data_IF_011742467430
#
_entry.id   IF_011742467430
#
_cell.length_a   1.000
_cell.length_b   1.000
_cell.length_c   1.000
_cell.angle_alpha   90.00
_cell.angle_beta   90.00
_cell.angle_gamma   90.00
#
_symmetry.space_group_name_H-M   'P 1'
#
loop_
_entity.id
_entity.type
_entity.pdbx_description
1 polymer ?
#
# COMPACT_ATOMS: atom_id res chain seq x y z
N UNK A 1 -0.10 -47.38 38.21
CA UNK A 1 1.10 -48.76 37.27
C UNK A 1 1.11 -47.64 36.12
N UNK A 2 2.41 -47.12 35.41
CA UNK A 2 3.30 -47.25 34.52
C UNK A 2 2.58 -47.08 33.16
N UNK A 3 2.84 -45.78 32.29
CA UNK A 3 4.28 -45.07 32.00
C UNK A 3 4.02 -44.39 31.15
N UNK A 4 4.73 -42.90 31.32
CA UNK A 4 5.60 -42.07 30.14
C UNK A 4 5.79 -43.21 28.62
N UNK A 5 5.49 -41.97 27.52
CA UNK A 5 6.09 -41.53 26.92
C UNK A 5 6.04 -40.07 26.04
N UNK A 6 6.84 -39.42 25.99
CA UNK A 6 7.47 -38.22 25.52
C UNK A 6 7.75 -37.89 24.39
N UNK A 7 7.25 -37.13 22.98
CA UNK A 7 7.85 -36.52 22.44
C UNK A 7 7.36 -34.89 22.16
N UNK A 8 7.72 -33.71 22.41
CA UNK A 8 8.77 -33.13 22.06
C UNK A 8 8.85 -32.88 20.83
N UNK A 9 8.38 -31.27 20.50
CA UNK A 9 8.15 -30.89 19.38
C UNK A 9 8.82 -29.39 19.59
N UNK A 10 9.20 -28.86 19.17
CA UNK A 10 10.05 -27.41 19.57
C UNK A 10 9.64 -26.08 18.86
N UNK A 11 8.50 -25.08 19.49
CA UNK A 11 8.13 -24.30 18.75
C UNK A 11 9.47 -23.14 18.80
N UNK A 12 9.64 -23.04 17.34
CA UNK A 12 10.28 -21.89 16.94
C UNK A 12 9.93 -20.35 17.36
N UNK A 13 10.20 -19.70 18.34
CA UNK A 13 9.67 -18.55 18.67
C UNK A 13 11.44 -17.83 17.85
N UNK A 14 10.72 -16.73 16.06
CA UNK A 14 11.43 -16.03 15.78
C UNK A 14 11.58 -14.73 16.57
N UNK A 15 12.06 -14.12 18.04
CA UNK A 15 12.13 -13.01 18.51
C UNK A 15 12.97 -12.09 17.20
N UNK A 16 12.22 -10.80 16.92
CA UNK A 16 13.23 -9.95 16.54
C UNK A 16 13.41 -9.31 17.67
N UNK A 17 15.19 -9.50 17.59
CA UNK A 17 16.34 -8.30 18.80
C UNK A 17 16.66 -7.57 17.98
N UNK A 18 16.10 -5.79 18.49
CA UNK A 18 16.24 -5.02 18.33
C UNK A 18 18.00 -4.76 19.06
N UNK A 19 19.02 -4.93 18.08
CA UNK A 19 20.39 -5.02 18.61
C UNK A 19 20.76 -3.44 18.99
N UNK A 20 20.69 -2.71 19.70
CA UNK A 20 21.39 -1.63 20.27
C UNK A 20 22.83 -2.53 20.65
N UNK A 21 23.70 -1.92 19.81
CA UNK A 21 25.19 -1.39 19.83
C UNK A 21 25.26 -0.60 20.60
N UNK A 22 26.14 -1.06 21.92
CA UNK A 22 26.35 -0.34 23.24
C UNK A 22 28.12 -0.41 23.09
N UNK A 23 28.66 0.68 22.78
CA UNK A 23 30.30 0.50 22.71
C UNK A 23 30.56 0.46 24.12
N UNK A 24 31.02 -0.38 24.48
CA UNK A 24 31.81 -0.70 25.88
C UNK A 24 33.58 -0.09 25.52
N UNK A 25 33.74 0.57 25.94
CA UNK A 25 34.95 1.21 25.97
C UNK A 25 35.74 0.90 27.15
N UNK A 26 36.82 -0.29 26.67
CA UNK A 26 37.56 -0.97 28.13
C UNK A 26 38.91 -0.30 27.60
N UNK A 27 38.98 0.50 28.79
CA UNK A 27 40.33 1.28 28.71
C UNK A 27 41.91 0.34 29.03
N UNK A 28 42.62 -0.05 27.54
CA UNK A 28 43.96 -0.59 28.08
C UNK A 28 44.70 -0.25 27.10
N UNK A 29 45.69 0.11 27.43
CA UNK A 29 46.80 0.87 26.61
C UNK A 29 48.12 -0.80 26.18
N UNK A 30 47.75 -0.09 24.46
CA UNK A 30 48.75 -0.36 23.51
C UNK A 30 48.45 -0.15 22.06
N UNK A 31 49.05 1.00 21.60
CA UNK A 31 48.98 1.38 20.52
C UNK A 31 49.64 0.29 19.16
N UNK A 32 48.03 -0.24 18.63
CA UNK A 32 49.07 -1.13 17.28
C UNK A 32 47.29 0.06 16.59
N UNK A 33 47.37 0.18 15.34
CA UNK A 33 46.85 1.10 14.69
C UNK A 33 45.71 -0.07 14.27
N UNK A 34 44.55 0.47 14.59
CA UNK A 34 43.55 -0.48 13.99
C UNK A 34 43.40 0.46 12.67
N UNK A 35 43.94 -1.02 11.72
CA UNK A 35 43.31 -0.56 10.05
C UNK A 35 42.38 -0.44 9.70
N UNK A 36 41.44 0.41 9.45
CA UNK A 36 39.92 0.61 8.96
C UNK A 36 39.97 -0.56 7.74
N UNK A 37 39.36 -1.70 8.28
CA UNK A 37 39.01 -2.72 7.30
C UNK A 37 37.59 -2.41 6.58
N UNK A 38 38.75 -2.67 4.92
CA UNK A 38 37.36 -2.30 3.70
C UNK A 38 36.55 -3.37 3.36
N UNK A 39 35.51 -3.02 3.38
CA UNK A 39 34.33 -3.56 2.99
C UNK A 39 33.30 -3.50 2.00
N UNK A 40 32.69 -4.17 1.19
CA UNK A 40 31.25 -3.30 0.60
C UNK A 40 29.94 -4.98 0.80
N UNK A 41 28.95 -4.32 1.37
CA UNK A 41 27.82 -5.45 1.49
C UNK A 41 26.50 -3.94 1.26
N UNK A 42 25.50 -4.92 1.20
CA UNK A 42 23.77 -4.46 1.04
C UNK A 42 23.78 -4.00 2.07
N UNK A 43 22.60 -2.62 2.73
CA UNK A 43 22.51 -2.66 3.66
C UNK A 43 21.15 -3.09 3.96
N UNK A 44 20.37 -4.10 3.36
CA UNK A 44 19.30 -4.36 3.64
C UNK A 44 19.35 -5.41 4.11
N UNK A 45 20.48 -6.52 3.41
CA UNK A 45 20.65 -7.77 3.86
C UNK A 45 21.61 -7.89 4.82
N UNK A 46 22.38 -6.67 5.15
CA UNK A 46 24.08 -6.86 5.71
C UNK A 46 25.15 -7.86 5.00
N UNK A 47 24.88 -8.68 3.46
CA UNK A 47 25.62 -9.54 3.47
C UNK A 47 26.41 -8.76 1.60
N UNK A 48 27.00 -9.82 1.40
CA UNK A 48 27.02 -9.47 -0.29
C UNK A 48 26.39 -10.23 -1.24
N UNK A 49 25.40 -10.74 -1.00
CA UNK A 49 24.01 -10.99 -1.94
C UNK A 49 22.83 -10.13 -1.21
N UNK A 50 21.70 -9.91 -1.54
CA UNK A 50 20.53 -9.60 -1.80
C UNK A 50 19.59 -9.99 -2.44
N UNK A 51 18.40 -10.45 -2.10
CA UNK A 51 17.07 -10.88 -3.34
C UNK A 51 16.52 -9.32 -3.12
N UNK A 52 16.36 -8.78 -4.09
CA UNK A 52 15.97 -7.64 -4.52
C UNK A 52 14.18 -8.13 -4.76
N UNK A 53 13.17 -7.15 -4.63
CA UNK A 53 11.79 -7.20 -4.98
C UNK A 53 11.54 -7.34 -6.63
N UNK A 54 10.45 -7.64 -6.85
CA UNK A 54 10.58 -7.96 -8.61
C UNK A 54 10.22 -6.35 -9.09
N UNK A 55 9.56 -5.64 -8.34
CA UNK A 55 9.86 -4.18 -8.88
C UNK A 55 10.86 -3.13 -8.84
N UNK A 56 10.36 -1.98 -9.58
CA UNK A 56 11.58 -1.36 -9.71
C UNK A 56 11.77 -0.87 -8.28
N UNK A 57 13.28 -0.48 -7.62
CA UNK A 57 13.54 -0.32 -6.13
C UNK A 57 15.47 0.07 -6.52
N UNK A 58 15.53 0.50 -5.00
CA UNK A 58 16.47 1.39 -4.88
C UNK A 58 17.36 0.97 -3.51
N UNK A 59 18.05 -0.41 -3.89
CA UNK A 59 19.00 -1.22 -3.18
C UNK A 59 20.19 -0.07 -2.58
N UNK A 60 20.76 -0.33 -1.62
CA UNK A 60 21.67 0.29 -1.43
C UNK A 60 23.29 -0.63 -0.99
N UNK A 61 24.14 0.17 -1.39
CA UNK A 61 25.43 -1.03 -0.75
C UNK A 61 26.27 0.08 0.51
N UNK A 62 26.94 -0.55 1.12
CA UNK A 62 27.43 0.34 2.12
C UNK A 62 28.91 -0.13 1.87
N UNK A 63 29.71 0.71 1.96
CA UNK A 63 31.24 1.15 1.42
C UNK A 63 31.83 1.58 2.76
N UNK A 64 32.80 0.58 3.40
CA UNK A 64 33.89 0.86 4.75
C UNK A 64 35.29 0.88 4.10
N UNK A 65 35.49 1.75 5.10
CA UNK A 65 37.48 1.76 4.74
C UNK A 65 37.82 3.17 5.62
N UNK A 66 39.20 3.66 4.89
CA UNK A 66 39.62 4.97 5.44
C UNK A 66 38.98 5.84 4.69
N UNK A 67 38.63 7.28 5.23
CA UNK A 67 38.63 8.40 4.66
C UNK A 67 39.51 8.56 3.38
N UNK A 68 39.02 9.32 2.61
CA UNK A 68 39.44 9.89 1.49
C UNK A 68 39.92 8.77 0.57
N UNK A 69 40.14 7.86 0.71
CA UNK A 69 39.90 6.41 -0.33
C UNK A 69 39.03 6.64 -1.36
N UNK A 70 39.27 6.38 -2.76
CA UNK A 70 38.93 6.30 -3.71
C UNK A 70 38.09 5.00 -4.25
N UNK A 71 37.09 5.10 -4.81
CA UNK A 71 36.51 3.40 -5.54
C UNK A 71 35.15 4.04 -6.34
N UNK A 72 35.38 2.70 -6.69
CA UNK A 72 34.66 2.42 -8.31
C UNK A 72 33.90 1.02 -7.84
N UNK A 73 32.56 1.98 -8.14
CA UNK A 73 31.39 0.39 -8.11
C UNK A 73 31.04 0.26 -9.89
N UNK A 74 31.09 -0.72 -10.04
CA UNK A 74 30.88 -1.58 -11.24
C UNK A 74 29.57 -2.57 -11.39
N UNK A 75 28.40 -2.36 -12.03
CA UNK A 75 27.33 -3.26 -12.07
C UNK A 75 28.30 -3.84 -13.58
N UNK A 76 29.10 -5.27 -13.62
CA UNK A 76 29.81 -5.93 -14.46
C UNK A 76 28.81 -7.01 -15.18
N UNK A 77 27.59 -6.93 -14.81
CA UNK A 77 26.64 -8.34 -15.33
C UNK A 77 25.03 -8.09 -15.07
N UNK A 78 24.03 -7.56 -15.71
CA UNK A 78 22.72 -7.29 -15.26
C UNK A 78 22.57 -5.67 -15.66
N UNK A 79 23.84 -4.93 -16.26
CA UNK A 79 23.88 -3.64 -16.70
C UNK A 79 22.69 -2.91 -17.57
N UNK A 80 21.68 -3.70 -17.91
CA UNK A 80 20.61 -3.56 -18.89
C UNK A 80 19.38 -3.10 -18.07
N UNK A 81 19.39 -3.64 -16.58
CA UNK A 81 18.41 -3.26 -15.60
C UNK A 81 18.88 -3.18 -14.27
N UNK A 82 19.86 -2.92 -13.89
CA UNK A 82 20.72 -2.60 -12.63
C UNK A 82 21.85 -1.42 -12.79
N UNK A 83 21.40 -0.03 -12.07
CA UNK A 83 22.37 0.91 -12.96
C UNK A 83 22.55 1.56 -11.34
N UNK A 84 24.01 2.56 -11.46
CA UNK A 84 24.66 3.18 -10.93
C UNK A 84 24.08 4.59 -10.54
N UNK A 85 23.12 5.01 -11.45
CA UNK A 85 22.72 6.10 -11.77
C UNK A 85 20.85 5.74 -12.52
N UNK A 86 20.01 6.44 -11.86
CA UNK A 86 18.51 6.36 -11.98
C UNK A 86 18.52 7.10 -13.23
N UNK A 87 19.27 8.41 -13.78
CA UNK A 87 18.93 9.40 -14.89
C UNK A 87 19.97 8.63 -16.46
N UNK A 88 21.06 8.69 -15.61
CA UNK A 88 21.13 8.02 -17.05
C UNK A 88 21.54 6.93 -17.28
N UNK A 89 21.19 5.94 -16.54
CA UNK A 89 21.15 4.50 -16.56
C UNK A 89 22.98 3.87 -16.51
N UNK A 90 23.82 4.67 -16.17
CA UNK A 90 25.57 4.41 -15.79
C UNK A 90 25.43 3.51 -15.41
N UNK A 91 26.48 2.18 -15.94
CA UNK A 91 26.50 1.32 -14.86
C UNK A 91 27.94 1.24 -14.25
N UNK A 92 28.71 2.04 -14.13
CA UNK A 92 29.81 2.39 -13.28
C UNK A 92 29.68 4.22 -12.38
N UNK A 93 30.08 3.90 -11.15
CA UNK A 93 30.46 5.35 -10.62
C UNK A 93 31.75 5.38 -9.37
N UNK A 94 32.12 6.34 -9.97
CA UNK A 94 33.55 6.79 -9.28
C UNK A 94 33.10 7.88 -7.52
N UNK A 95 33.67 7.65 -6.82
CA UNK A 95 33.55 8.42 -6.06
C UNK A 95 34.67 8.23 -4.77
N UNK A 96 34.92 8.99 -3.58
CA UNK A 96 35.84 8.81 -2.51
C UNK A 96 35.25 8.41 -1.26
N UNK A 97 35.73 8.07 -0.25
CA UNK A 97 34.77 8.12 0.79
C UNK A 97 34.88 9.27 2.27
N UNK A 98 33.93 9.28 2.38
CA UNK A 98 33.70 10.76 3.03
C UNK A 98 33.88 10.43 4.32
N UNK A 99 33.29 9.36 4.84
CA UNK A 99 32.81 8.81 6.07
C UNK A 99 33.85 7.59 6.30
N UNK A 100 34.40 6.73 7.51
CA UNK A 100 34.23 5.21 7.38
C UNK A 100 33.52 4.66 6.73
N UNK A 101 32.30 4.72 6.72
CA UNK A 101 31.00 3.79 6.12
C UNK A 101 30.05 4.51 5.04
N UNK A 102 29.95 4.84 4.09
CA UNK A 102 29.57 5.10 3.08
C UNK A 102 28.37 4.43 2.40
N UNK A 103 27.37 5.59 2.01
CA UNK A 103 26.39 4.38 0.95
C UNK A 103 25.93 5.07 -0.19
N UNK A 104 26.04 4.23 -1.10
CA UNK A 104 25.60 3.96 -2.79
C UNK A 104 24.89 3.42 -2.70
N UNK A 105 23.77 4.18 -3.61
CA UNK A 105 22.79 3.81 -4.41
C UNK A 105 22.74 2.99 -5.81
N UNK A 106 21.91 1.62 -5.89
CA UNK A 106 21.66 1.35 -7.04
C UNK A 106 20.45 1.49 -7.22
N UNK A 107 20.05 1.33 -8.63
CA UNK A 107 18.66 1.81 -9.31
C UNK A 107 18.47 0.54 -9.68
N UNK A 108 17.02 -0.44 -9.77
CA UNK A 108 16.17 -1.20 -10.25
C UNK A 108 15.61 -1.09 -11.22
N UNK A 109 15.27 -1.40 -12.34
CA UNK A 109 14.14 -1.54 -13.24
C UNK A 109 13.44 -2.40 -12.63
N UNK A 110 12.22 -2.82 -13.05
CA UNK A 110 11.08 -3.43 -12.73
C UNK A 110 11.36 -4.81 -13.96
N UNK A 111 11.46 -6.01 -12.82
CA UNK A 111 11.95 -7.36 -13.58
C UNK A 111 10.74 -7.63 -14.69
N UNK A 112 9.78 -7.39 -15.81
CA UNK A 112 8.97 -7.72 -16.72
C UNK A 112 9.32 -9.07 -17.35
N UNK A 113 10.68 -9.75 -16.76
CA UNK A 113 11.30 -11.06 -18.25
C UNK A 113 11.02 -12.19 -18.07
N UNK A 114 9.96 -12.24 -17.23
CA UNK A 114 9.48 -13.41 -17.33
C UNK A 114 10.15 -14.77 -16.46
N UNK A 115 11.04 -14.19 -16.32
CA UNK A 115 12.16 -15.11 -14.86
C UNK A 115 12.92 -14.10 -14.16
N UNK A 116 13.40 -14.85 -12.82
CA UNK A 116 14.33 -14.34 -12.10
C UNK A 116 15.18 -14.19 -12.69
N UNK A 117 15.72 -12.87 -12.75
CA UNK A 117 17.40 -12.63 -13.07
C UNK A 117 18.34 -11.82 -12.00
N UNK A 118 19.67 -11.87 -12.36
CA UNK A 118 20.87 -11.90 -11.54
C UNK A 118 21.65 -10.59 -11.90
N UNK A 119 22.47 -9.79 -11.44
CA UNK A 119 23.37 -8.94 -11.24
C UNK A 119 24.58 -8.73 -10.37
N UNK A 120 25.32 -8.41 -11.14
CA UNK A 120 26.90 -8.83 -10.22
C UNK A 120 27.24 -7.13 -10.48
N UNK A 121 28.05 -6.68 -8.88
CA UNK A 121 28.03 -5.43 -8.88
C UNK A 121 29.47 -5.40 -8.43
N UNK A 122 30.61 -5.36 -8.65
CA UNK A 122 31.88 -5.02 -8.07
C UNK A 122 32.19 -3.45 -7.46
N UNK A 123 32.80 -3.67 -6.46
CA UNK A 123 33.42 -2.47 -5.34
C UNK A 123 34.84 -2.11 -5.73
N UNK A 124 35.52 -1.97 -6.35
CA UNK A 124 37.06 -1.81 -6.39
C UNK A 124 37.82 -0.42 -5.40
N UNK A 125 38.44 -0.87 -4.72
CA UNK A 125 39.33 0.65 -3.64
C UNK A 125 40.57 0.95 -4.73
N UNK A 126 40.99 1.98 -4.27
CA UNK A 126 42.42 2.08 -4.44
C UNK A 126 43.35 1.72 -3.89
N UNK A 127 44.45 0.74 -4.51
CA UNK A 127 45.25 0.20 -3.85
C UNK A 127 44.80 -1.49 -3.98
N UNK A 128 43.68 -2.06 -4.94
CA UNK A 128 43.81 -2.91 -5.58
C UNK A 128 42.62 -3.89 -4.90
N UNK A 129 41.92 -3.78 -3.41
CA UNK A 129 41.09 -4.33 -2.94
C UNK A 129 39.69 -4.43 -4.09
N UNK A 130 39.00 -5.31 -3.89
CA UNK A 130 37.92 -5.69 -5.01
C UNK A 130 36.89 -6.74 -4.10
N UNK A 131 35.53 -6.63 -4.42
CA UNK A 131 34.57 -7.14 -3.32
C UNK A 131 33.26 -7.30 -4.22
N UNK A 132 32.80 -8.11 -5.07
CA UNK A 132 31.68 -8.78 -5.89
C UNK A 132 30.70 -8.60 -4.99
N UNK A 133 29.48 -8.19 -5.21
CA UNK A 133 28.20 -8.27 -4.51
C UNK A 133 26.98 -9.12 -5.55
N UNK A 134 26.45 -9.79 -5.25
CA UNK A 134 25.55 -10.67 -5.82
C UNK A 134 24.24 -9.88 -5.47
N UNK A 135 23.39 -9.76 -6.44
CA UNK A 135 21.69 -8.95 -6.40
C UNK A 135 20.78 -9.95 -7.19
N UNK A 136 19.63 -10.88 -6.73
CA UNK A 136 18.79 -11.75 -7.44
C UNK A 136 17.62 -10.80 -7.33
N UNK A 137 16.78 -10.99 -8.37
CA UNK A 137 15.51 -10.02 -8.30
C UNK A 137 14.48 -11.03 -9.12
N UNK A 138 13.23 -11.68 -8.29
CA UNK A 138 12.33 -12.42 -8.94
C UNK A 138 11.88 -11.79 -10.25
N UNK A 139 10.84 -12.48 -10.85
CA UNK A 139 10.19 -11.84 -11.79
C UNK A 139 8.71 -11.05 -11.42
N UNK A 140 8.84 -9.86 -11.56
CA UNK A 140 7.68 -9.00 -11.73
C UNK A 140 5.82 -9.24 -12.25
N UNK A 141 5.68 -9.88 -11.52
CA UNK A 141 4.12 -10.09 -11.95
C UNK A 141 3.40 -9.39 -11.50
N UNK A 142 2.31 -9.32 -12.05
CA UNK A 142 1.06 -8.00 -11.43
C UNK A 142 -0.07 -9.34 -11.01
N UNK A 143 -0.16 -9.45 -10.46
CA UNK A 143 -1.97 -10.49 -9.82
C UNK A 143 -3.06 -9.73 -10.85
N UNK A 144 -3.38 -10.69 -11.67
CA UNK A 144 -4.60 -11.17 -12.81
C UNK A 144 -5.62 -10.30 -12.01
N UNK A 145 -6.24 -10.21 -10.85
CA UNK A 145 -6.87 -9.37 -10.24
C UNK A 145 -6.10 -8.18 -9.48
N UNK A 146 -5.24 -7.15 -10.43
CA UNK A 146 -4.97 -5.59 -10.23
C UNK A 146 -4.79 -5.27 -11.62
N UNK A 147 -4.52 -6.58 -12.67
CA UNK A 147 -4.53 -6.22 -14.35
C UNK A 147 -5.60 -5.78 -14.81
N UNK A 148 -6.15 -5.09 -14.64
CA UNK A 148 -7.51 -4.26 -14.94
C UNK A 148 -7.23 -2.77 -15.31
N UNK A 149 -7.86 -2.55 -16.79
CA UNK A 149 -8.33 -1.01 -16.73
C UNK A 149 -9.00 -0.57 -15.96
N UNK A 150 -9.11 -0.32 -15.17
CA UNK A 150 -9.98 0.32 -13.84
C UNK A 150 -9.61 1.58 -13.37
N UNK A 151 -9.77 2.51 -13.25
CA UNK A 151 -9.52 3.93 -13.21
C UNK A 151 -9.27 4.05 -11.86
N UNK A 152 -10.07 3.31 -10.91
CA UNK A 152 -10.07 3.03 -9.59
C UNK A 152 -8.85 2.48 -8.76
N UNK A 153 -8.28 1.27 -9.65
CA UNK A 153 -7.44 0.56 -8.95
C UNK A 153 -6.10 1.69 -8.76
N UNK A 154 -5.40 1.57 -7.15
CA UNK A 154 -4.20 1.53 -6.91
C UNK A 154 -3.59 0.83 -8.14
N UNK A 155 -1.89 1.18 -8.64
CA UNK A 155 -0.82 0.71 -9.34
C UNK A 155 -0.48 -0.64 -8.12
N UNK A 156 -0.66 -1.37 -8.42
CA UNK A 156 -0.29 -2.66 -7.81
C UNK A 156 1.06 -2.52 -7.01
N UNK A 157 1.37 -2.85 -5.97
CA UNK A 157 2.18 -2.88 -4.89
C UNK A 157 2.46 -4.16 -3.96
N UNK A 158 3.59 -4.53 -4.26
CA UNK A 158 3.74 -5.76 -3.21
C UNK A 158 4.15 -5.30 -1.57
N UNK A 159 3.39 -6.27 -0.83
CA UNK A 159 2.74 -5.54 0.53
C UNK A 159 2.82 -6.95 1.11
N UNK A 160 3.64 -7.09 2.22
CA UNK A 160 4.09 -8.50 2.88
C UNK A 160 2.36 -8.86 3.86
N UNK A 161 2.01 -9.82 3.58
CA UNK A 161 1.17 -10.53 4.27
C UNK A 161 -0.40 -10.18 3.77
N UNK A 162 -0.38 -9.92 2.60
CA UNK A 162 -1.85 -8.73 1.58
C UNK A 162 -1.90 -10.03 0.83
N UNK A 163 -3.58 -9.91 0.90
CA UNK A 163 -3.97 -10.51 -0.46
C UNK A 163 -4.52 -9.62 -1.02
N UNK A 164 -4.79 -9.42 -2.85
CA UNK A 164 -5.84 -8.95 -3.42
C UNK A 164 -6.50 -9.65 -3.74
N UNK A 165 -7.82 -9.20 -3.23
CA UNK A 165 -9.22 -10.11 -4.35
C UNK A 165 -10.31 -8.63 -4.78
N UNK A 166 -10.95 -9.09 -6.00
CA UNK A 166 -12.23 -8.61 -6.63
C UNK A 166 -13.20 -9.36 -6.28
N UNK A 167 -14.28 -8.50 -6.17
CA UNK A 167 -15.41 -9.00 -5.64
C UNK A 167 -16.18 -8.50 -6.98
N UNK A 168 -16.98 -9.86 -7.51
CA UNK A 168 -17.80 -9.44 -8.99
C UNK A 168 -19.45 -9.56 -8.10
N UNK A 169 -20.69 -8.55 -8.57
CA UNK A 169 -21.79 -9.17 -9.06
C UNK A 169 -22.51 -8.59 -10.19
N UNK A 170 -24.05 -9.66 -9.74
CA UNK A 170 -24.84 -9.44 -11.04
C UNK A 170 -25.43 -7.79 -10.76
N UNK A 171 -25.53 -7.23 -11.86
CA UNK A 171 -26.17 -5.56 -11.56
C UNK A 171 -27.59 -5.31 -12.42
N UNK A 172 -27.46 -6.14 -13.59
CA UNK A 172 -28.16 -6.30 -14.51
C UNK A 172 -28.06 -8.27 -15.51
N UNK A 173 -29.35 -8.41 -16.11
CA UNK A 173 -29.08 -9.47 -17.29
C UNK A 173 -28.04 -9.07 -18.04
N UNK A 174 -28.08 -8.25 -18.25
CA UNK A 174 -26.94 -8.17 -19.26
C UNK A 174 -25.48 -7.68 -18.47
N UNK A 175 -25.53 -7.80 -17.34
CA UNK A 175 -24.12 -7.15 -16.77
C UNK A 175 -24.34 -8.00 -15.20
N UNK A 176 -24.35 -9.60 -15.98
CA UNK A 176 -24.18 -10.46 -14.83
C UNK A 176 -22.89 -10.95 -14.02
N UNK A 177 -22.00 -10.05 -14.15
CA UNK A 177 -20.75 -10.28 -13.63
C UNK A 177 -20.23 -8.57 -13.59
N UNK A 178 -20.74 -7.86 -13.01
CA UNK A 178 -20.22 -6.23 -12.81
C UNK A 178 -19.25 -6.44 -11.62
N UNK A 179 -18.16 -5.79 -11.15
CA UNK A 179 -17.17 -5.20 -10.48
C UNK A 179 -17.90 -4.71 -9.82
N UNK A 180 -17.78 -5.04 -8.42
CA UNK A 180 -18.15 -4.54 -6.78
C UNK A 180 -16.83 -3.92 -6.69
N UNK A 181 -16.33 -4.24 -6.20
CA UNK A 181 -15.06 -3.32 -5.41
C UNK A 181 -13.98 -4.72 -5.10
N UNK A 182 -12.77 -3.99 -5.09
CA UNK A 182 -11.22 -4.45 -5.09
C UNK A 182 -10.47 -4.20 -3.88
N UNK A 183 -9.98 -5.30 -2.98
CA UNK A 183 -9.31 -5.00 -1.64
C UNK A 183 -7.89 -5.66 -1.96
N UNK A 184 -7.42 -4.73 -1.22
CA UNK A 184 -5.97 -5.16 -0.71
C UNK A 184 -6.26 -5.64 1.10
N UNK A 185 -6.11 -7.01 1.31
CA UNK A 185 -6.42 -7.15 2.51
C UNK A 185 -5.02 -7.95 3.47
N UNK A 186 -4.69 -7.44 4.47
CA UNK A 186 -3.92 -7.55 5.88
C UNK A 186 -4.17 -8.69 6.25
N UNK A 187 -4.01 -9.65 6.19
CA UNK A 187 -4.52 -10.75 7.05
C UNK A 187 -3.80 -11.13 8.15
N UNK A 188 -2.54 -10.67 8.39
CA UNK A 188 -1.90 -9.74 9.94
C UNK A 188 -2.47 -8.94 10.61
N UNK A 189 -3.24 -7.92 10.03
CA UNK A 189 -4.56 -7.09 10.47
C UNK A 189 -5.68 -7.24 10.44
N UNK A 190 -6.04 -7.98 9.59
CA UNK A 190 -7.61 -8.24 9.88
C UNK A 190 -8.50 -7.41 9.18
N UNK A 191 -8.03 -5.97 8.42
CA UNK A 191 -8.12 -5.19 7.76
C UNK A 191 -8.07 -5.22 6.36
N UNK A 192 -8.66 -4.40 5.49
CA UNK A 192 -8.00 -4.06 4.08
C UNK A 192 -7.19 -2.80 4.08
N UNK A 193 -6.08 -2.67 3.82
CA UNK A 193 -5.03 -1.78 4.08
C UNK A 193 -5.99 -0.29 2.98
N UNK A 194 -6.93 -0.86 1.66
CA UNK A 194 -7.60 -0.23 1.05
C UNK A 194 -8.49 -0.78 0.15
N UNK A 195 -9.84 -0.65 0.07
CA UNK A 195 -10.58 -1.00 -0.92
C UNK A 195 -11.26 0.29 -2.11
N UNK A 196 -11.23 -0.27 -3.49
CA UNK A 196 -11.13 0.10 -4.81
C UNK A 196 -12.56 -0.18 -5.12
N UNK A 197 -13.27 1.01 -5.72
CA UNK A 197 -14.56 0.56 -6.40
C UNK A 197 -15.36 2.27 -7.05
N UNK A 198 -15.81 1.70 -8.07
CA UNK A 198 -16.12 3.02 -8.85
C UNK A 198 -17.74 3.10 -8.50
N UNK A 199 -18.29 4.65 -8.23
CA UNK A 199 -19.23 5.00 -7.39
C UNK A 199 -20.04 5.68 -8.92
N UNK A 200 -21.53 5.05 -9.42
CA UNK A 200 -21.98 5.41 -10.64
C UNK A 200 -23.43 4.80 -9.96
N UNK A 201 -24.66 5.46 -10.75
CA UNK A 201 -26.37 5.62 -10.87
C UNK A 201 -26.37 4.20 -11.25
N UNK A 202 -25.61 3.44 -11.64
CA UNK A 202 -26.13 1.86 -11.95
C UNK A 202 -25.74 0.67 -11.07
N UNK A 203 -25.34 1.00 -9.55
CA UNK A 203 -24.86 0.52 -8.23
C UNK A 203 -25.37 0.96 -7.18
N UNK A 204 -26.69 2.37 -7.60
CA UNK A 204 -26.99 2.85 -6.73
C UNK A 204 -28.89 3.56 -6.70
N UNK A 205 -29.32 1.81 -7.24
CA UNK A 205 -30.46 2.35 -8.09
C UNK A 205 -31.88 2.46 -6.68
N UNK A 206 -31.66 1.35 -5.66
CA UNK A 206 -32.25 1.61 -4.71
C UNK A 206 -31.68 1.08 -3.55
N UNK A 207 -32.00 1.65 -2.24
CA UNK A 207 -31.10 1.65 -0.99
C UNK A 207 -31.98 0.02 -0.50
N UNK A 208 -31.39 -1.00 -0.21
CA UNK A 208 -31.46 -2.15 0.78
C UNK A 208 -30.21 -2.49 1.30
N UNK A 209 -30.67 -1.99 2.75
CA UNK A 209 -29.38 -2.42 3.93
C UNK A 209 -29.74 -4.04 3.70
N UNK A 210 -29.25 -4.78 3.59
CA UNK A 210 -29.03 -6.51 3.59
C UNK A 210 -29.17 -6.60 5.39
N UNK A 211 -27.61 -6.05 5.94
CA UNK A 211 -27.00 -6.30 6.79
C UNK A 211 -26.48 -7.96 7.26
N UNK A 212 -26.21 -8.65 5.88
CA UNK A 212 -25.85 -9.79 5.79
C UNK A 212 -24.74 -9.87 6.07
N UNK A 213 -24.27 -9.75 7.37
CA UNK A 213 -22.42 -9.92 8.09
C UNK A 213 -22.18 -11.23 7.81
N UNK A 214 -21.20 -11.49 7.37
CA UNK A 214 -20.47 -12.70 6.98
C UNK A 214 -19.11 -13.11 6.45
N UNK A 215 -18.42 -13.80 6.60
CA UNK A 215 -16.77 -13.86 6.06
C UNK A 215 -16.66 -13.46 4.57
N UNK A 216 -15.66 -13.09 4.34
CA UNK A 216 -15.47 -13.14 3.13
C UNK A 216 -15.20 -14.20 2.16
N UNK A 217 -15.44 -15.04 1.22
CA UNK A 217 -15.15 -16.71 1.08
C UNK A 217 -13.75 -16.45 0.31
N UNK A 218 -13.83 -15.34 -0.54
CA UNK A 218 -12.29 -15.36 -0.71
C UNK A 218 -11.10 -15.88 -0.02
N UNK A 219 -11.03 -15.23 0.96
CA UNK A 219 -10.15 -15.08 2.22
C UNK A 219 -10.60 -16.17 3.43
N UNK A 220 -9.37 -17.08 3.92
CA UNK A 220 -9.48 -17.88 4.60
C UNK A 220 -10.13 -17.19 5.95
N UNK A 221 -11.11 -18.03 6.79
CA UNK A 221 -11.97 -17.90 7.43
C UNK A 221 -10.90 -17.66 9.39
N UNK A 222 -9.61 -18.09 9.17
CA UNK A 222 -9.09 -17.71 9.85
C UNK A 222 -8.15 -16.86 10.31
N UNK A 223 -8.24 -15.88 9.03
CA UNK A 223 -7.24 -14.89 8.61
C UNK A 223 -8.19 -13.32 8.73
N UNK A 224 -9.65 -13.74 9.22
CA UNK A 224 -10.82 -12.84 8.98
C UNK A 224 -11.36 -12.63 10.80
N UNK A 225 -12.04 -11.78 10.65
CA UNK A 225 -12.72 -11.08 12.10
C UNK A 225 -14.17 -11.41 11.57
N UNK A 226 -14.88 -12.43 13.06
CA UNK A 226 -16.07 -12.97 12.93
C UNK A 226 -17.06 -11.85 13.53
N UNK A 227 -17.40 -10.58 12.23
CA UNK A 227 -18.91 -10.00 12.55
C UNK A 227 -20.04 -10.20 12.79
N UNK A 228 -20.06 -11.79 12.71
CA UNK A 228 -21.60 -11.83 12.52
C UNK A 228 -22.37 -12.13 13.47
N UNK A 229 -21.66 -11.94 14.52
CA UNK A 229 -22.42 -12.03 15.93
C UNK A 229 -22.52 -10.77 16.73
N UNK A 230 -21.88 -9.87 16.03
CA UNK A 230 -21.62 -8.28 16.53
C UNK A 230 -20.34 -7.63 16.29
N UNK A 231 -20.67 -6.07 17.07
CA UNK A 231 -19.92 -4.98 16.90
C UNK A 231 -18.41 -6.07 17.20
N UNK A 232 -16.93 -5.20 17.44
CA UNK A 232 -16.14 -5.31 18.03
C UNK A 232 -16.07 -5.20 19.36
N UNK A 233 -15.02 -5.42 20.31
CA UNK A 233 -14.99 -5.47 21.52
C UNK A 233 -13.82 -4.57 21.92
N UNK A 234 -13.51 -4.02 22.73
CA UNK A 234 -12.33 -3.24 23.44
C UNK A 234 -11.84 -2.11 23.02
N UNK A 235 -13.31 -1.45 21.54
CA UNK A 235 -13.42 -0.02 21.48
C UNK A 235 -13.63 -0.32 19.31
N UNK A 236 -14.52 0.42 18.94
CA UNK A 236 -14.51 1.11 17.51
C UNK A 236 -15.87 0.08 17.48
N UNK A 237 -16.31 0.71 16.65
CA UNK A 237 -17.97 0.08 15.33
C UNK A 237 -17.12 -0.80 14.13
N UNK A 238 -18.35 -1.06 13.44
CA UNK A 238 -17.82 -1.80 12.28
C UNK A 238 -18.17 -0.73 10.88
N UNK A 239 -17.04 -0.28 11.13
CA UNK A 239 -16.95 1.04 10.03
C UNK A 239 -16.68 0.11 8.40
N UNK A 240 -17.54 0.45 7.00
CA UNK A 240 -17.53 0.23 6.18
C UNK A 240 -16.29 0.73 5.34
N UNK A 241 -15.50 0.21 4.33
CA UNK A 241 -15.06 0.74 3.53
C UNK A 241 -15.42 0.99 2.28
N UNK A 242 -15.83 0.41 1.31
CA UNK A 242 -17.25 0.26 0.74
C UNK A 242 -18.27 0.65 1.32
N UNK A 243 -18.97 1.62 1.00
CA UNK A 243 -20.27 2.14 1.47
C UNK A 243 -21.44 1.10 1.04
N UNK A 244 -22.27 0.47 2.10
CA UNK A 244 -23.06 -0.89 1.58
C UNK A 244 -24.47 0.41 0.81
N UNK A 245 -24.66 1.62 1.11
CA UNK A 245 -25.34 1.98 0.42
C UNK A 245 -24.51 2.74 -1.03
N UNK A 246 -23.58 2.77 -1.74
CA UNK A 246 -23.42 2.86 -2.93
C UNK A 246 -23.64 1.70 -3.54
N UNK A 247 -24.64 0.19 -3.21
CA UNK A 247 -24.23 -0.88 -3.90
C UNK A 247 -25.54 -1.55 -3.26
N UNK A 248 -26.77 -0.98 -4.52
CA UNK A 248 -28.42 -1.37 -4.09
C UNK A 248 -28.90 -1.07 -5.04
N UNK A 249 -29.02 -2.64 -6.23
CA UNK A 249 -29.96 -3.02 -7.13
C UNK A 249 -30.66 -3.42 -6.95
N UNK A 250 -32.01 -3.59 -7.53
CA UNK A 250 -32.78 -3.98 -7.45
C UNK A 250 -33.01 -5.97 -8.05
N UNK A 251 -31.83 -5.67 -9.13
CA UNK A 251 -31.55 -7.24 -9.79
C UNK A 251 -31.05 -8.30 -9.12
N UNK A 252 -30.19 -7.80 -7.91
CA UNK A 252 -29.69 -8.96 -6.87
C UNK A 252 -29.04 -7.96 -5.66
N UNK A 253 -29.63 -9.15 -4.65
CA UNK A 253 -28.70 -8.47 -2.87
C UNK A 253 -27.38 -8.58 -3.02
N UNK A 254 -26.61 -9.54 -3.88
CA UNK A 254 -25.32 -10.12 -3.51
C UNK A 254 -24.09 -8.31 -3.78
N UNK A 255 -24.35 -7.70 -4.52
CA UNK A 255 -23.89 -6.42 -4.27
C UNK A 255 -23.98 -5.71 -3.24
N UNK A 256 -24.82 -5.96 -2.65
CA UNK A 256 -25.12 -5.55 -1.01
C UNK A 256 -24.46 -5.95 0.20
N UNK A 257 -24.63 -7.30 -0.02
CA UNK A 257 -24.20 -8.53 0.80
C UNK A 257 -22.84 -8.70 0.87
N UNK A 258 -22.32 -8.18 -0.15
CA UNK A 258 -20.58 -8.56 -0.56
C UNK A 258 -20.18 -7.30 0.45
N UNK A 259 -20.86 -6.08 0.33
CA UNK A 259 -20.15 -4.81 1.58
C UNK A 259 -20.25 -5.43 3.33
N UNK A 260 -20.89 -6.53 3.52
CA UNK A 260 -20.64 -6.82 4.55
C UNK A 260 -19.88 -7.64 5.05
N UNK A 261 -19.22 -8.09 4.25
CA UNK A 261 -18.22 -8.83 4.38
C UNK A 261 -17.13 -8.37 5.44
N UNK A 262 -16.98 -9.24 5.86
CA UNK A 262 -15.72 -8.96 6.99
C UNK A 262 -14.46 -8.13 6.54
N UNK A 263 -14.19 -8.60 5.32
CA UNK A 263 -13.12 -8.25 4.96
C UNK A 263 -12.98 -6.62 4.95
N UNK A 264 -14.78 -6.17 4.05
CA UNK A 264 -14.79 -4.41 3.78
C UNK A 264 -14.72 -3.95 4.83
N UNK A 265 -14.53 -4.13 6.26
CA UNK A 265 -15.07 -3.76 7.57
C UNK A 265 -13.54 -3.33 8.34
N UNK A 266 -13.65 -2.46 9.04
CA UNK A 266 -12.62 -1.92 9.84
C UNK A 266 -12.90 -1.35 11.08
N UNK A 267 -12.36 -1.53 12.76
CA UNK A 267 -12.89 -0.64 13.42
C UNK A 267 -12.39 0.46 13.02
N UNK A 268 -13.59 1.72 13.61
CA UNK A 268 -13.58 2.70 13.45
C UNK A 268 -14.31 3.19 14.72
N UNK A 269 -13.86 4.54 14.91
CA UNK A 269 -14.56 5.17 16.42
C UNK A 269 -16.16 5.75 16.29
N UNK A 270 -16.90 5.40 17.50
CA UNK A 270 -18.32 5.71 16.56
C UNK A 270 -18.87 7.34 16.25
N UNK A 271 -18.34 8.09 16.83
CA UNK A 271 -18.19 9.36 16.65
C UNK A 271 -17.94 9.62 15.07
N UNK A 272 -16.90 9.32 14.94
CA UNK A 272 -16.13 9.31 13.75
C UNK A 272 -16.84 8.63 12.39
N UNK A 273 -17.27 7.32 12.76
CA UNK A 273 -17.68 7.00 11.92
C UNK A 273 -19.54 7.14 11.39
N UNK A 274 -20.28 7.77 12.35
CA UNK A 274 -21.67 8.50 12.29
C UNK A 274 -21.32 9.63 12.46
N UNK A 275 -20.14 10.22 11.98
CA UNK A 275 -19.89 11.73 11.93
C UNK A 275 -18.96 12.25 10.50
N UNK A 276 -17.75 12.78 10.67
CA UNK A 276 -17.10 13.36 9.67
C UNK A 276 -16.89 11.99 8.60
N UNK A 277 -16.96 10.72 8.68
CA UNK A 277 -16.20 9.75 7.77
C UNK A 277 -18.31 9.27 7.23
N UNK A 278 -19.05 9.69 7.39
CA UNK A 278 -20.45 9.48 6.84
C UNK A 278 -20.60 10.59 6.32
N UNK A 279 -19.99 11.76 6.73
CA UNK A 279 -20.41 12.97 5.72
C UNK A 279 -19.42 12.79 4.38
N UNK A 280 -18.27 12.32 4.38
CA UNK A 280 -17.49 12.36 3.60
C UNK A 280 -18.29 11.23 2.28
N UNK A 281 -18.82 10.01 3.38
CA UNK A 281 -19.28 9.15 1.99
C UNK A 281 -20.93 9.76 1.71
N UNK A 282 -21.67 10.20 2.01
CA UNK A 282 -22.64 11.53 1.54
C UNK A 282 -22.34 11.97 0.83
N UNK A 283 -20.62 12.79 0.78
CA UNK A 283 -20.56 14.27 -0.33
C UNK A 283 -19.99 13.32 -2.08
N UNK A 284 -19.19 11.71 -1.31
CA UNK A 284 -19.25 10.84 -2.63
C UNK A 284 -20.09 10.45 -3.11
N UNK A 285 -21.39 9.97 -2.00
CA UNK A 285 -23.13 9.75 -3.17
C UNK A 285 -23.55 10.60 -3.62
N UNK A 286 -23.47 12.37 -3.42
CA UNK A 286 -23.93 13.32 -3.77
C UNK A 286 -23.62 13.60 -5.43
N UNK A 287 -22.03 13.37 -5.38
CA UNK A 287 -21.25 13.24 -6.73
C UNK A 287 -21.41 12.88 -7.48
N UNK A 288 -21.73 11.26 -6.85
CA UNK A 288 -21.93 9.88 -8.04
C UNK A 288 -23.16 10.00 -8.67
N UNK A 289 -23.80 10.53 -7.82
CA UNK A 289 -25.26 10.51 -8.22
C UNK A 289 -25.74 11.66 -9.25
N UNK A 290 -24.77 12.51 -9.35
CA UNK A 290 -25.27 14.11 -10.13
C UNK A 290 -24.30 13.87 -10.99
N UNK A 291 -23.89 12.91 -11.65
CA UNK A 291 -22.89 12.46 -12.16
C UNK A 291 -23.02 10.96 -13.20
N UNK A 292 -22.97 11.76 -14.81
CA UNK A 292 -23.34 10.48 -15.59
C UNK A 292 -21.81 9.31 -16.13
N UNK A 293 -21.20 10.00 -15.80
CA UNK A 293 -19.68 9.29 -15.96
C UNK A 293 -19.50 8.58 -14.70
N UNK A 294 -18.49 8.30 -14.29
CA UNK A 294 -17.91 7.24 -13.08
C UNK A 294 -17.39 8.07 -11.73
N UNK A 295 -17.27 8.21 -11.00
CA UNK A 295 -16.90 8.61 -10.00
C UNK A 295 -15.82 7.35 -9.16
N UNK A 296 -14.91 7.61 -9.68
CA UNK A 296 -13.66 6.69 -9.18
C UNK A 296 -13.43 6.97 -7.75
N UNK A 297 -13.42 6.02 -6.61
CA UNK A 297 -12.83 5.52 -5.12
C UNK A 297 -12.10 4.71 -4.55
N UNK A 298 -10.81 5.13 -3.80
CA UNK A 298 -10.42 4.41 -2.84
C UNK A 298 -10.58 4.74 -1.54
N UNK A 299 -10.89 4.16 -0.77
CA UNK A 299 -10.71 4.22 0.63
C UNK A 299 -10.26 3.27 1.66
N UNK A 300 -9.07 4.01 2.48
CA UNK A 300 -8.21 3.19 3.23
C UNK A 300 -8.10 3.38 4.25
N UNK A 301 -7.09 2.94 5.22
CA UNK A 301 -6.70 3.69 5.94
C UNK A 301 -4.67 3.47 6.76
N UNK A 302 -4.41 3.88 7.46
CA UNK A 302 -3.47 4.04 8.09
C UNK A 302 -2.61 4.03 9.07
N UNK A 303 -1.47 3.31 9.43
CA UNK A 303 -0.67 3.11 10.68
C UNK A 303 -2.04 1.90 11.93
N UNK A 304 -1.48 2.05 13.14
CA UNK A 304 -2.32 0.83 13.75
C UNK A 304 -2.45 2.11 15.80
N UNK A 305 -3.63 2.27 15.76
CA UNK A 305 -3.60 3.08 16.82
C UNK A 305 -3.50 2.36 18.36
N UNK A 306 -3.93 1.15 17.65
CA UNK A 306 -4.82 0.09 19.16
C UNK A 306 -5.09 -1.28 18.61
N UNK A 307 -5.34 -2.18 19.22
CA UNK A 307 -6.33 -3.57 18.91
C UNK A 307 -7.08 -3.94 19.06
N UNK A 308 -8.52 -3.85 18.53
CA UNK A 308 -9.99 -3.97 18.91
C UNK A 308 -9.67 -5.93 18.77
N UNK A 309 -10.94 -6.45 19.27
CA UNK A 309 -11.29 -7.60 19.25
C UNK A 309 -12.35 -7.97 18.67
N UNK A 310 -12.87 -9.20 18.08
CA UNK A 310 -13.88 -9.80 17.15
C UNK A 310 -14.55 -10.38 18.40
N UNK A 311 -16.32 -11.16 18.64
CA UNK A 311 -17.16 -11.70 19.42
C UNK A 311 -15.81 -13.34 20.14
N UNK A 312 -15.52 -13.89 19.24
CA UNK A 312 -14.21 -14.80 19.26
C UNK A 312 -13.05 -14.21 20.39
N UNK A 313 -12.82 -13.08 20.60
CA UNK A 313 -11.38 -12.78 20.96
C UNK A 313 -10.02 -12.88 19.60
N UNK A 314 -10.34 -12.79 19.04
CA UNK A 314 -9.82 -12.81 17.46
C UNK A 314 -9.43 -11.03 17.60
N UNK A 315 -8.20 -10.58 17.93
CA UNK A 315 -7.44 -9.12 17.36
C UNK A 315 -7.14 -8.67 15.88
N UNK A 316 -7.89 -7.44 15.90
CA UNK A 316 -8.05 -6.78 14.79
C UNK A 316 -7.53 -5.46 14.84
N UNK A 317 -6.45 -5.22 13.98
CA UNK A 317 -5.91 -3.14 13.92
C UNK A 317 -7.50 -2.58 14.10
N UNK A 318 -7.03 -1.88 15.13
CA UNK A 318 -7.74 -0.09 14.71
C UNK A 318 -6.67 1.11 14.24
N UNK A 319 -7.17 1.32 13.11
CA UNK A 319 -6.39 2.02 12.45
C UNK A 319 -6.62 3.57 12.98
N UNK A 320 -5.50 4.28 13.02
CA UNK A 320 -5.16 5.75 13.56
C UNK A 320 -5.65 6.46 12.51
N UNK A 321 -5.28 6.43 11.13
CA UNK A 321 -5.83 7.54 10.01
C UNK A 321 -6.79 6.24 9.18
N UNK A 322 -8.10 7.16 9.13
CA UNK A 322 -8.92 6.88 7.82
C UNK A 322 -8.36 7.66 6.23
N UNK A 323 -8.33 7.23 5.57
CA UNK A 323 -8.75 8.15 4.27
C UNK A 323 -9.21 7.97 2.77
N UNK A 324 -9.30 8.59 2.11
CA UNK A 324 -10.75 8.39 1.02
C UNK A 324 -9.61 9.42 -0.37
N UNK A 325 -9.95 8.87 -1.47
CA UNK A 325 -9.16 9.40 -2.71
C UNK A 325 -10.63 10.00 -3.62
N UNK A 326 -10.96 10.41 -4.32
CA UNK A 326 -11.74 11.08 -5.36
C UNK A 326 -11.48 11.26 -6.43
N UNK A 327 -11.46 10.58 -7.64
CA UNK A 327 -11.41 11.17 -8.85
C UNK A 327 -12.71 11.15 -9.80
N UNK A 328 -12.97 12.40 -10.53
CA UNK A 328 -14.40 12.53 -11.55
C UNK A 328 -14.12 13.44 -12.77
N UNK A 329 -14.27 13.17 -13.68
CA UNK A 329 -14.75 14.22 -14.86
C UNK A 329 -15.22 15.73 -13.73
N UNK A 330 -14.70 16.61 -14.54
CA UNK A 330 -15.21 17.86 -13.87
C UNK A 330 -17.03 18.11 -14.29
N UNK A 331 -17.24 17.84 -15.56
CA UNK A 331 -18.63 17.88 -16.22
C UNK A 331 -19.18 17.10 -15.62
N UNK A 332 -19.48 15.92 -15.61
CA UNK A 332 -19.69 14.69 -15.10
C UNK A 332 -20.50 13.98 -16.29
N UNK A 333 -20.48 14.27 -17.18
CA UNK A 333 -21.54 13.78 -18.62
C UNK A 333 -20.49 13.94 -20.00
N UNK A 334 -19.45 13.73 -19.65
CA UNK A 334 -18.70 14.08 -20.90
C UNK A 334 -18.50 12.03 -21.67
N UNK A 335 -18.74 11.05 -21.11
CA UNK A 335 -18.72 9.89 -21.80
C UNK A 335 -17.09 9.48 -22.05
N UNK A 336 -16.31 10.21 -21.75
CA UNK A 336 -15.26 9.64 -21.61
C UNK A 336 -14.62 9.10 -20.60
N UNK A 337 -13.52 7.92 -20.95
CA UNK A 337 -12.71 7.26 -20.05
C UNK A 337 -11.56 8.17 -19.57
N UNK A 338 -11.45 8.02 -18.23
CA UNK A 338 -10.07 8.85 -17.47
C UNK A 338 -9.13 8.88 -18.67
N UNK A 339 -7.99 7.70 -19.43
CA UNK A 339 -7.06 7.67 -20.25
C UNK A 339 -7.38 8.30 -21.79
N UNK A 340 -8.62 8.53 -21.90
CA UNK A 340 -9.43 9.14 -22.80
C UNK A 340 -8.98 11.34 -22.81
N UNK A 341 -8.01 11.34 -21.89
CA UNK A 341 -8.71 12.93 -21.06
C UNK A 341 -6.97 13.37 -21.02
N UNK A 342 -6.98 14.62 -21.54
CA UNK A 342 -5.41 14.88 -21.97
C UNK A 342 -5.07 16.17 -21.10
N UNK A 343 -6.20 16.74 -20.79
CA UNK A 343 -6.42 18.19 -19.74
C UNK A 343 -6.55 18.26 -18.46
N UNK A 344 -6.01 18.16 -17.44
CA UNK A 344 -6.29 18.44 -16.18
C UNK A 344 -7.44 18.99 -16.12
N UNK A 345 -7.85 20.23 -16.52
CA UNK A 345 -9.21 21.17 -16.22
C UNK A 345 -10.20 20.43 -16.46
N UNK A 346 -10.43 19.69 -17.00
CA UNK A 346 -11.56 18.72 -17.57
C UNK A 346 -11.71 17.73 -16.37
N UNK A 347 -10.67 17.13 -15.78
CA UNK A 347 -10.90 16.07 -14.30
C UNK A 347 -11.07 16.76 -12.90
N UNK A 348 -11.28 16.60 -11.78
CA UNK A 348 -11.48 16.95 -10.32
C UNK A 348 -10.96 16.21 -9.44
N UNK A 349 -9.86 16.32 -8.72
CA UNK A 349 -9.64 15.65 -8.01
C UNK A 349 -9.49 15.67 -6.62
N UNK A 350 -9.82 14.80 -5.79
CA UNK A 350 -9.99 15.16 -4.11
C UNK A 350 -9.03 14.20 -2.75
N UNK A 351 -9.01 14.24 -2.04
CA UNK A 351 -8.39 13.81 -0.69
C UNK A 351 -8.91 14.05 0.45
N UNK A 352 -9.18 13.00 1.18
CA UNK A 352 -9.46 12.77 2.45
C UNK A 352 -8.73 12.42 3.60
N UNK A 353 -7.89 13.14 4.66
CA UNK A 353 -7.13 12.37 5.53
C UNK A 353 -7.60 12.55 7.13
N UNK A 354 -8.13 11.85 7.71
CA UNK A 354 -8.95 12.12 9.06
C UNK A 354 -8.19 11.36 9.73
N UNK A 355 -8.33 11.49 11.21
CA UNK A 355 -7.85 10.26 12.40
C UNK A 355 -9.09 9.80 13.04
N UNK A 356 -9.12 8.81 13.20
CA UNK A 356 -9.92 7.39 13.58
C UNK A 356 -10.24 7.53 14.92
N UNK A 357 -10.58 8.67 15.87
CA UNK A 357 -10.63 9.60 16.41
C UNK A 357 -12.44 9.77 17.21
N UNK A 358 -12.53 9.78 18.81
CA UNK A 358 -13.94 10.04 19.90
C UNK A 358 -14.66 11.32 19.33
N UNK A 359 -13.81 11.75 18.60
CA UNK A 359 -13.88 13.53 18.24
C UNK A 359 -13.92 13.36 16.53
N UNK A 360 -14.96 14.52 16.75
CA UNK A 360 -15.74 14.63 15.06
C UNK A 360 -15.38 15.95 15.01
N UNK A 361 -15.08 16.70 13.67
CA UNK A 361 -15.28 18.07 13.07
C UNK A 361 -16.49 17.98 13.33
N UNK A 362 -17.00 19.65 12.85
CA UNK A 362 -18.32 19.95 12.57
C UNK A 362 -18.33 20.31 10.76
N UNK A 363 -17.61 20.26 10.78
CA UNK A 363 -16.85 20.61 9.01
C UNK A 363 -16.18 19.54 8.34
N UNK A 364 -16.11 19.59 6.67
CA UNK A 364 -15.29 18.34 5.80
C UNK A 364 -14.17 19.15 5.73
N UNK A 365 -14.06 20.49 5.32
CA UNK A 365 -12.95 21.15 4.99
C UNK A 365 -11.87 20.80 5.77
N UNK A 366 -12.00 20.86 6.74
CA UNK A 366 -10.50 20.21 7.47
C UNK A 366 -9.44 18.76 7.05
N UNK A 367 -10.81 18.26 7.24
CA UNK A 367 -10.00 16.97 6.36
C UNK A 367 -9.45 16.60 5.33
N UNK A 368 -9.43 17.52 3.93
CA UNK A 368 -9.65 17.55 2.92
C UNK A 368 -8.07 17.49 2.78
N UNK A 369 -7.68 17.12 1.36
CA UNK A 369 -6.02 16.91 1.09
C UNK A 369 -6.17 17.02 -0.46
N UNK A 370 -5.15 17.04 -0.82
CA UNK A 370 -4.87 16.14 -1.92
C UNK A 370 -4.37 14.99 -2.40
N UNK A 371 -5.08 14.39 -3.41
CA UNK A 371 -4.18 12.52 -3.95
C UNK A 371 -2.95 12.88 -3.25
N UNK A 372 -2.05 13.74 -3.98
CA UNK A 372 -0.75 13.68 -3.85
C UNK A 372 -0.02 13.42 -2.01
N UNK A 373 -0.76 14.34 -1.69
CA UNK A 373 -0.30 13.98 -0.27
C UNK A 373 -0.43 13.00 0.50
N UNK A 374 -2.09 12.00 -0.12
CA UNK A 374 -2.18 10.81 0.42
C UNK A 374 -1.17 9.65 -0.16
N UNK A 375 -0.62 10.11 -1.37
CA UNK A 375 0.40 9.30 -2.08
C UNK A 375 1.61 9.30 -0.91
N UNK A 376 1.73 10.32 -0.69
CA UNK A 376 3.14 10.27 0.26
C UNK A 376 3.27 10.14 1.07
N UNK A 377 1.80 10.09 1.67
CA UNK A 377 1.79 9.56 3.31
C UNK A 377 1.90 8.16 3.12
N UNK A 378 0.93 7.26 2.15
CA UNK A 378 1.01 5.87 2.76
C UNK A 378 1.58 5.17 1.50
N UNK A 379 2.28 5.93 0.19
CA UNK A 379 3.68 5.38 -0.59
C UNK A 379 2.73 4.37 -1.79
N UNK A 380 1.22 4.90 -1.71
CA UNK A 380 0.53 4.00 -2.62
C UNK A 380 0.61 5.24 -4.39
N UNK A 381 -0.15 4.74 -5.40
CA UNK A 381 0.11 5.31 -6.87
C UNK A 381 -1.52 4.96 -6.63
N UNK A 382 -2.07 6.11 -7.00
CA UNK A 382 -3.64 6.03 -7.09
C UNK A 382 -3.59 6.69 -8.72
N UNK A 383 -4.65 6.28 -9.21
CA UNK A 383 -5.60 6.56 -10.81
C UNK A 383 -4.14 6.26 -11.62
N UNK A 384 -3.71 5.17 -11.84
CA UNK A 384 -2.62 5.35 -12.91
C UNK A 384 -2.64 5.23 -14.36
N UNK A 385 -4.10 4.99 -14.16
CA UNK A 385 -4.84 5.30 -16.12
C UNK A 385 -4.47 6.73 -16.35
N UNK A 386 -4.67 7.45 -15.70
CA UNK A 386 -4.49 9.28 -15.92
C UNK A 386 -3.49 9.33 -17.11
N UNK A 387 -3.61 10.17 -17.77
CA UNK A 387 -2.31 10.56 -19.02
C UNK A 387 -1.18 11.02 -17.92
N UNK A 388 0.15 10.71 -18.15
CA UNK A 388 1.45 10.77 -17.42
C UNK A 388 1.32 12.35 -17.60
N UNK A 389 1.12 12.94 -18.55
CA UNK A 389 1.23 14.60 -18.68
C UNK A 389 0.16 15.24 -17.94
N UNK A 390 -0.29 15.08 -17.41
CA UNK A 390 -1.54 15.54 -16.49
C UNK A 390 -1.74 15.15 -15.24
N UNK A 391 -1.33 13.89 -14.85
CA UNK A 391 -1.70 13.19 -13.62
C UNK A 391 -0.90 13.51 -11.97
N UNK A 392 0.60 14.71 -12.26
CA UNK A 392 0.81 15.42 -11.37
C UNK A 392 0.36 16.87 -10.69
N UNK A 393 -1.01 16.86 -11.83
CA UNK A 393 -1.52 18.46 -11.81
C UNK A 393 -2.81 17.74 -11.45
N UNK A 394 -3.59 17.02 -11.83
CA UNK A 394 -4.64 16.43 -11.29
C UNK A 394 -4.75 15.79 -9.64
N UNK A 395 -3.96 15.20 -9.59
CA UNK A 395 -3.19 14.76 -8.53
C UNK A 395 -3.04 15.91 -7.28
N UNK A 396 -2.44 16.67 -7.22
CA UNK A 396 -2.21 17.89 -6.51
C UNK A 396 -3.19 19.30 -6.21
N UNK A 397 -4.38 18.59 -7.40
CA UNK A 397 -5.64 19.54 -6.73
C UNK A 397 -6.24 19.54 -5.54
N UNK A 398 -6.58 20.50 -4.39
CA UNK A 398 -7.01 20.75 -3.80
C UNK A 398 -8.02 21.70 -3.69
N UNK A 399 -9.50 21.52 -4.58
CA UNK A 399 -10.52 22.39 -4.15
C UNK A 399 -11.65 21.63 -3.71
N UNK A 400 -12.08 21.91 -2.33
CA UNK A 400 -13.08 21.48 -1.60
C UNK A 400 -14.42 22.15 -2.28
N UNK A 401 -14.79 23.17 -2.46
CA UNK A 401 -16.04 23.78 -3.07
C UNK A 401 -15.71 23.19 -4.56
N UNK A 402 -15.14 23.05 -5.26
CA UNK A 402 -15.65 21.91 -6.51
C UNK A 402 -15.85 20.47 -6.14
N UNK A 403 -16.81 20.04 -4.89
CA UNK A 403 -16.77 18.70 -4.07
C UNK A 403 -17.99 19.29 -3.53
N UNK A 404 -18.85 20.82 -3.15
CA UNK A 404 -19.61 20.91 -2.65
C UNK A 404 -19.31 21.25 -1.19
N UNK A 405 -18.15 21.18 -0.57
CA UNK A 405 -17.81 21.03 0.46
C UNK A 405 -17.54 23.17 0.91
N UNK A 406 -18.44 23.45 2.02
CA UNK A 406 -18.03 24.57 2.22
C UNK A 406 -17.42 24.64 3.60
N UNK A 407 -16.82 25.82 4.24
CA UNK A 407 -16.58 25.77 5.61
C UNK A 407 -17.76 25.64 7.03
#
# INVERSE_FOLDING_TARGET
MISIFSRGGALRFAAFFLMLVALSVSCGSSEEGQGTSFGARFLESQNTSLEAPGYASDPRIVLSGTVGTSYTVTVTEGGSWCWTSRNTHATSRSGSLVTTADVVYLYLAENDSGAARTATVRVAFDGGLEFDLTLSQPEYSIPAVMDHPWAELPAYKSIDNCTYVTHYAPISSTQPKARNFTICYDRSKRIALWVAYPIHACYMQNYIRSDAWDFDPEIPEADQADLRSGPYRGGGVRGHQCMSNHRSVPYSTLLNEQTFYSTNIMPQESAFNGGSWLKMEETASAMGKSCADTLYTVTGNYGVRSWSTDRSGTKVAMPEYCWKVLLRTKNGNTRKRIDEIHDASELIAIGFWAENSSVSADGLAEYTTSVAEIEQKTGYKFFPMLDEAIAADVKAQHNPTAWGITE
#
